data_IF_878367105599
#
_entry.id   IF_878367105599
#
_cell.length_a   1.000
_cell.length_b   1.000
_cell.length_c   1.000
_cell.angle_alpha   90.00
_cell.angle_beta   90.00
_cell.angle_gamma   90.00
#
_symmetry.space_group_name_H-M   'P 1'
#
loop_
_entity.id
_entity.type
_entity.pdbx_description
1 polymer ?
#
# COMPACT_ATOMS: atom_id res chain seq x y z
N UNK A 1 -40.26 -13.88 19.36
CA UNK A 1 -39.43 -14.48 18.12
C UNK A 1 -38.89 -13.33 17.09
N UNK A 2 -39.44 -12.19 16.89
CA UNK A 2 -38.95 -11.04 16.38
C UNK A 2 -38.07 -10.21 16.41
N UNK A 3 -37.07 -10.33 17.89
CA UNK A 3 -35.99 -9.19 18.24
C UNK A 3 -34.76 -9.78 18.56
N UNK A 4 -34.83 -11.01 18.07
CA UNK A 4 -33.43 -11.72 17.47
C UNK A 4 -33.21 -11.76 15.97
N UNK A 5 -33.82 -11.88 15.44
CA UNK A 5 -33.50 -11.58 13.84
C UNK A 5 -32.98 -10.29 13.66
N UNK A 6 -33.64 -9.46 14.09
CA UNK A 6 -33.52 -7.47 14.04
C UNK A 6 -32.03 -7.63 14.83
N UNK A 7 -31.56 -8.03 15.86
CA UNK A 7 -30.21 -7.84 16.31
C UNK A 7 -28.94 -9.05 15.76
N UNK A 8 -29.44 -10.14 15.23
CA UNK A 8 -28.64 -10.90 14.45
C UNK A 8 -28.37 -10.02 12.54
N UNK A 9 -29.25 -9.08 12.12
CA UNK A 9 -29.25 -8.51 10.84
C UNK A 9 -28.46 -7.07 11.16
N UNK A 10 -28.28 -6.63 12.03
CA UNK A 10 -27.73 -5.34 12.48
C UNK A 10 -26.38 -5.79 12.98
N UNK A 11 -26.33 -6.68 13.43
CA UNK A 11 -24.71 -7.17 13.74
C UNK A 11 -24.31 -7.77 11.89
N UNK A 12 -24.46 -8.30 11.18
CA UNK A 12 -24.43 -8.83 9.95
C UNK A 12 -23.56 -7.07 9.02
N UNK A 13 -24.72 -6.37 9.34
CA UNK A 13 -24.28 -5.14 8.69
C UNK A 13 -23.05 -4.48 8.98
N UNK A 14 -23.08 -4.14 10.48
CA UNK A 14 -21.67 -3.29 11.06
C UNK A 14 -20.62 -4.45 10.62
N UNK A 15 -20.85 -5.75 10.51
CA UNK A 15 -19.48 -6.67 10.70
C UNK A 15 -19.41 -6.51 9.05
N UNK A 16 -20.01 -6.41 8.12
CA UNK A 16 -19.79 -6.09 6.28
C UNK A 16 -19.37 -4.73 6.40
N UNK A 17 -19.73 -3.88 6.61
CA UNK A 17 -19.61 -2.38 6.80
C UNK A 17 -18.28 -2.48 7.08
N UNK A 18 -17.53 -2.65 8.50
CA UNK A 18 -16.11 -2.46 9.04
C UNK A 18 -15.55 -3.12 8.21
N UNK A 19 -15.43 -4.49 7.50
CA UNK A 19 -14.71 -5.34 6.44
C UNK A 19 -14.33 -4.79 4.96
N UNK A 20 -15.40 -4.35 4.99
CA UNK A 20 -15.57 -3.25 3.62
C UNK A 20 -14.63 -2.30 3.61
N UNK A 21 -14.82 -1.53 4.77
CA UNK A 21 -13.83 -0.16 5.02
C UNK A 21 -12.69 -0.53 5.42
N UNK A 22 -12.20 -1.69 5.76
CA UNK A 22 -10.90 -2.06 6.46
C UNK A 22 -10.20 -2.34 4.90
N UNK A 23 -10.73 -2.98 4.13
CA UNK A 23 -10.50 -3.72 3.15
C UNK A 23 -10.22 -2.70 1.56
N UNK A 24 -10.80 -1.37 1.86
CA UNK A 24 -10.85 -0.22 1.08
C UNK A 24 -9.61 0.57 1.74
N UNK A 25 -8.82 0.58 2.93
CA UNK A 25 -8.05 1.59 3.21
C UNK A 25 -6.80 0.64 3.11
N UNK A 26 -6.48 -0.48 3.13
CA UNK A 26 -5.56 -1.53 3.54
C UNK A 26 -5.15 -1.27 1.41
N UNK A 27 -5.78 -1.21 0.97
CA UNK A 27 -5.72 -1.47 -0.77
C UNK A 27 -5.66 -0.05 -1.09
N UNK A 28 -6.10 1.09 -0.67
CA UNK A 28 -5.65 2.06 -0.99
C UNK A 28 -3.98 2.45 -0.28
N UNK A 29 -3.65 2.07 0.98
CA UNK A 29 -2.75 2.35 1.34
C UNK A 29 -1.14 1.62 0.14
N UNK A 30 -1.68 -0.07 0.08
CA UNK A 30 -0.89 -0.93 -0.60
C UNK A 30 -0.52 -0.24 -1.51
N UNK A 31 -1.91 0.38 -2.60
CA UNK A 31 -1.67 0.73 -4.08
C UNK A 31 0.19 2.08 -4.07
N UNK A 32 -0.37 2.94 -2.80
CA UNK A 32 0.66 3.78 -2.88
C UNK A 32 1.73 3.91 -2.25
N UNK A 33 2.05 1.99 -1.43
CA UNK A 33 3.10 2.49 -1.51
C UNK A 33 4.50 1.63 -1.97
N UNK A 34 3.64 0.46 -2.77
CA UNK A 34 3.85 -0.16 -4.20
C UNK A 34 4.16 0.51 -5.42
N UNK A 35 3.09 1.88 -5.58
CA UNK A 35 3.19 2.79 -6.89
C UNK A 35 4.68 3.33 -6.70
N UNK A 36 5.02 3.69 -5.21
CA UNK A 36 6.62 4.57 -5.07
C UNK A 36 7.58 3.76 -4.96
N UNK A 37 7.82 2.51 -4.70
CA UNK A 37 8.62 1.59 -4.86
C UNK A 37 8.59 1.17 -6.10
N UNK A 38 7.49 0.87 -6.98
CA UNK A 38 7.76 0.38 -8.23
C UNK A 38 8.42 2.03 -9.19
N UNK A 39 7.96 2.71 -8.90
CA UNK A 39 8.65 3.44 -9.87
C UNK A 39 10.19 3.73 -9.12
N UNK A 40 10.39 3.46 -8.08
CA UNK A 40 11.72 3.75 -7.60
C UNK A 40 12.69 2.26 -8.34
N UNK A 41 11.75 1.62 -8.37
CA UNK A 41 12.63 0.45 -8.97
C UNK A 41 12.88 0.24 -10.44
N UNK A 42 11.64 0.76 -11.31
CA UNK A 42 11.98 1.06 -12.32
C UNK A 42 13.06 2.26 -12.94
N UNK A 43 13.04 3.26 -12.02
CA UNK A 43 14.52 3.72 -12.14
C UNK A 43 15.12 3.28 -12.55
N UNK A 44 16.23 2.78 -10.52
CA UNK A 44 17.38 1.97 -10.25
C UNK A 44 17.60 0.66 -11.72
N UNK A 45 15.92 0.12 -12.60
CA UNK A 45 16.32 -0.15 -13.91
C UNK A 45 16.87 0.09 -14.99
N UNK A 46 16.57 1.08 -15.06
CA UNK A 46 17.14 2.28 -16.29
C UNK A 46 18.41 2.73 -16.29
N UNK A 47 18.80 2.65 -14.84
CA UNK A 47 20.47 3.06 -14.74
C UNK A 47 20.20 4.86 -14.25
N UNK A 48 19.08 4.90 -13.48
CA UNK A 48 18.73 6.55 -12.88
C UNK A 48 20.30 6.36 -11.54
N UNK A 49 20.48 7.75 -11.16
CA UNK A 49 21.09 7.95 -10.30
C UNK A 49 20.71 8.15 -9.03
N UNK A 50 20.60 7.22 -7.69
CA UNK A 50 20.27 7.46 -6.45
C UNK A 50 19.47 8.41 -5.87
N UNK A 51 20.16 10.17 -6.68
CA UNK A 51 19.68 11.24 -6.29
C UNK A 51 18.77 11.83 -7.14
N UNK A 52 18.40 11.10 -8.03
CA UNK A 52 17.61 11.40 -9.16
C UNK A 52 16.25 11.09 -9.00
N UNK A 53 16.25 9.75 -8.40
CA UNK A 53 15.58 8.82 -7.71
C UNK A 53 15.13 8.90 -6.87
N UNK A 54 15.58 9.48 -5.33
CA UNK A 54 15.34 9.95 -4.43
C UNK A 54 14.13 11.59 -4.74
N UNK A 55 14.54 12.28 -5.42
CA UNK A 55 13.85 13.70 -6.16
C UNK A 55 12.61 13.07 -6.62
N UNK A 56 12.65 12.09 -7.58
CA UNK A 56 11.44 11.71 -8.25
C UNK A 56 10.84 10.58 -7.84
N UNK A 57 10.77 9.98 -6.79
CA UNK A 57 10.08 9.35 -6.04
C UNK A 57 9.50 9.73 -4.59
N UNK A 58 10.08 10.95 -4.45
CA UNK A 58 10.23 11.69 -3.13
C UNK A 58 10.66 10.55 -1.14
N UNK A 59 11.37 9.50 -1.92
CA UNK A 59 12.63 8.81 -1.04
C UNK A 59 13.62 8.97 -0.56
N UNK A 60 13.86 8.68 0.72
CA UNK A 60 15.69 8.60 1.15
C UNK A 60 16.23 8.22 0.16
N UNK A 61 17.19 9.04 -0.05
CA UNK A 61 18.67 8.49 -0.64
C UNK A 61 18.91 7.13 0.34
N UNK A 62 18.75 7.16 1.57
CA UNK A 62 19.22 5.63 2.27
C UNK A 62 18.13 4.34 1.70
N UNK A 63 17.03 4.64 1.44
CA UNK A 63 15.88 3.91 0.95
C UNK A 63 16.04 3.44 -0.74
N UNK A 64 16.59 4.55 -1.12
CA UNK A 64 16.86 3.91 -2.99
C UNK A 64 18.03 3.21 -2.72
N UNK A 65 19.25 3.68 -1.95
CA UNK A 65 19.93 2.62 -2.00
C UNK A 65 19.45 0.96 -1.54
N UNK A 66 19.04 0.78 -0.38
CA UNK A 66 18.21 -0.16 -0.14
C UNK A 66 17.74 -1.04 -0.95
N UNK A 67 16.74 -0.29 -1.71
CA UNK A 67 16.35 -0.80 -2.76
C UNK A 67 16.69 -1.56 -4.16
N UNK A 68 18.26 -0.87 -4.37
CA UNK A 68 18.99 -1.00 -5.21
C UNK A 68 19.89 -2.16 -4.92
N UNK A 69 20.19 -2.19 -3.81
CA UNK A 69 20.89 -3.85 -3.31
C UNK A 69 20.08 -4.76 -2.84
N UNK A 70 18.49 -4.74 -2.69
CA UNK A 70 17.23 -5.71 -2.60
C UNK A 70 17.47 -5.84 -4.80
N UNK A 71 17.34 -4.88 -5.54
CA UNK A 71 17.35 -5.53 -6.65
C UNK A 71 18.65 -6.30 -7.43
N UNK A 72 19.43 -6.27 -7.00
CA UNK A 72 20.85 -6.61 -7.33
C UNK A 72 21.05 -8.23 -6.69
N UNK A 73 20.40 -8.21 -5.71
CA UNK A 73 20.76 -9.75 -5.13
C UNK A 73 20.02 -10.78 -5.50
#
# INVERSE_FOLDING_TARGET
>A
MGEFVSNVAKLLDEAQMKKFNEGRIEGRIEGKIEGKIEVAKKLIQRGFSDEDIAELTELDIEKVKELRKELIN
#
